data_IF_462624695922
#
_entry.id   IF_462624695922
#
_cell.length_a   1.000
_cell.length_b   1.000
_cell.length_c   1.000
_cell.angle_alpha   90.00
_cell.angle_beta   90.00
_cell.angle_gamma   90.00
#
_symmetry.space_group_name_H-M   'P 1'
#
loop_
_entity.id
_entity.type
_entity.pdbx_description
1 polymer ?
#
# COMPACT_ATOMS: atom_id res chain seq x y z
N UNK A 1 20.87 -31.04 13.96
CA UNK A 1 20.27 -29.76 13.69
C UNK A 1 19.89 -29.47 12.53
N UNK A 2 19.08 -30.43 12.47
CA UNK A 2 17.36 -30.81 11.57
C UNK A 2 15.96 -30.10 11.90
N UNK A 3 16.04 -29.63 13.57
CA UNK A 3 14.93 -29.24 14.27
C UNK A 3 14.70 -27.81 13.77
N UNK A 4 16.14 -26.81 13.73
CA UNK A 4 15.94 -25.67 14.02
C UNK A 4 15.45 -24.93 11.94
N UNK A 5 16.06 -25.85 10.78
CA UNK A 5 15.89 -25.31 9.96
C UNK A 5 14.03 -26.00 9.24
N UNK A 6 13.83 -26.84 9.87
CA UNK A 6 11.69 -27.52 9.84
C UNK A 6 11.00 -26.50 10.32
N UNK A 7 11.46 -25.84 11.41
CA UNK A 7 10.74 -24.59 12.03
C UNK A 7 10.68 -23.26 10.91
N UNK A 8 12.40 -22.81 10.80
CA UNK A 8 12.41 -21.77 9.58
C UNK A 8 11.58 -22.15 8.61
N UNK A 9 11.54 -23.48 8.19
CA UNK A 9 10.71 -23.49 6.64
C UNK A 9 9.09 -23.33 7.01
N UNK A 10 8.46 -23.71 7.96
CA UNK A 10 7.11 -23.12 8.74
C UNK A 10 6.72 -22.09 8.49
N UNK A 11 8.08 -21.40 9.18
CA UNK A 11 7.43 -19.98 9.69
C UNK A 11 7.28 -19.20 8.40
N UNK A 12 8.18 -19.37 7.31
CA UNK A 12 8.24 -18.45 5.68
C UNK A 12 6.78 -18.81 5.25
N UNK A 13 5.99 -20.13 5.80
CA UNK A 13 4.87 -21.15 4.95
C UNK A 13 3.97 -19.66 5.87
N UNK A 14 3.95 -19.64 7.15
CA UNK A 14 3.31 -18.87 8.08
C UNK A 14 2.86 -17.45 7.36
N UNK A 15 4.21 -16.55 7.24
CA UNK A 15 4.51 -15.44 7.16
C UNK A 15 3.95 -15.18 5.48
N UNK A 16 3.77 -16.42 4.74
CA UNK A 16 3.37 -16.48 3.49
C UNK A 16 1.91 -16.10 3.46
N UNK A 17 1.20 -17.04 4.14
CA UNK A 17 0.08 -17.45 4.37
C UNK A 17 -1.00 -15.68 5.22
N UNK A 18 0.27 -15.19 5.97
CA UNK A 18 -0.20 -14.07 6.47
C UNK A 18 -0.54 -12.66 5.99
N UNK A 19 0.57 -12.75 4.71
CA UNK A 19 0.46 -12.07 3.69
C UNK A 19 -0.96 -12.06 2.97
N UNK A 20 -0.97 -13.63 2.60
CA UNK A 20 -2.27 -14.12 1.54
C UNK A 20 -2.85 -12.99 2.20
N UNK A 21 -3.57 -13.38 3.09
CA UNK A 21 -5.01 -12.95 3.99
C UNK A 21 -5.34 -11.54 3.77
N UNK A 22 -3.65 -10.70 3.82
CA UNK A 22 -3.71 -9.06 3.80
C UNK A 22 -4.53 -9.01 2.27
N UNK A 23 -3.53 -9.63 1.53
CA UNK A 23 -4.42 -9.53 0.03
C UNK A 23 -5.34 -9.78 -0.67
N UNK A 24 -6.02 -10.69 0.39
CA UNK A 24 -7.59 -11.52 -0.05
C UNK A 24 -8.87 -10.32 0.89
N UNK A 25 -8.31 -9.97 1.74
CA UNK A 25 -9.28 -9.07 2.16
C UNK A 25 -9.09 -7.70 2.74
N UNK A 26 -9.89 -6.96 1.53
CA UNK A 26 -9.70 -5.25 1.56
C UNK A 26 -9.63 -4.87 3.35
N UNK A 27 -10.63 -5.51 3.87
CA UNK A 27 -10.91 -4.74 5.46
C UNK A 27 -9.52 -5.31 6.26
N UNK A 28 -8.96 -6.09 6.35
CA UNK A 28 -7.21 -6.71 6.70
C UNK A 28 -6.49 -6.13 6.51
N UNK A 29 -6.46 -5.79 4.82
CA UNK A 29 -5.49 -4.88 4.51
C UNK A 29 -5.35 -3.32 4.91
N UNK A 30 -6.64 -2.87 5.23
CA UNK A 30 -6.89 -1.35 5.41
C UNK A 30 -6.46 -1.27 7.10
N UNK A 31 -6.92 -2.28 7.82
CA UNK A 31 -6.31 -1.98 9.32
C UNK A 31 -5.11 -2.27 9.74
N UNK A 32 -4.28 -2.98 8.49
CA UNK A 32 -2.98 -3.22 8.78
C UNK A 32 -2.22 -2.12 8.06
N UNK A 33 -2.41 -1.51 7.17
CA UNK A 33 -2.54 -0.20 6.84
C UNK A 33 -1.99 1.18 8.02
N UNK A 34 -3.45 1.12 8.19
CA UNK A 34 -3.49 1.98 9.75
C UNK A 34 -3.01 1.62 10.99
N UNK A 35 -2.87 0.75 11.00
CA UNK A 35 -1.93 0.30 12.46
C UNK A 35 -0.03 0.57 11.74
N UNK A 36 0.31 0.34 10.75
CA UNK A 36 1.40 0.86 10.07
C UNK A 36 1.51 2.12 10.05
N UNK A 37 0.18 3.45 10.16
CA UNK A 37 0.78 4.30 9.99
C UNK A 37 0.74 4.97 11.38
N UNK A 38 0.12 5.04 12.73
CA UNK A 38 -0.52 5.28 13.84
C UNK A 38 1.00 4.49 15.01
N UNK A 39 1.97 3.41 14.45
CA UNK A 39 2.41 2.68 15.05
C UNK A 39 3.00 2.27 16.24
N UNK A 40 1.82 2.45 16.84
CA UNK A 40 1.04 2.06 17.78
C UNK A 40 -0.37 2.06 18.11
N UNK A 41 -1.45 1.80 17.95
CA UNK A 41 -2.96 1.69 18.51
C UNK A 41 -3.37 0.97 19.65
N UNK A 42 -4.74 0.98 19.49
CA UNK A 42 -5.21 0.22 20.53
C UNK A 42 -7.01 -0.16 19.82
N UNK A 43 -7.53 -1.27 20.36
CA UNK A 43 -8.94 -1.56 19.58
C UNK A 43 -10.10 -0.39 19.53
N UNK A 44 -9.91 0.45 20.65
CA UNK A 44 -10.88 1.39 20.27
C UNK A 44 -10.49 2.37 19.70
N UNK A 45 -9.24 3.00 19.08
CA UNK A 45 -8.84 3.62 17.91
C UNK A 45 -9.17 3.26 16.76
N UNK A 46 -8.98 1.95 16.45
CA UNK A 46 -9.32 1.18 15.59
C UNK A 46 -10.84 0.73 15.19
N UNK A 47 -11.57 0.95 16.19
CA UNK A 47 -13.26 1.01 15.64
C UNK A 47 -13.45 2.56 15.64
N UNK A 48 -13.01 3.57 15.91
CA UNK A 48 -13.29 5.19 16.07
C UNK A 48 -12.67 5.31 14.87
N UNK A 49 -11.40 5.07 14.09
CA UNK A 49 -11.00 5.75 13.19
C UNK A 49 -11.25 4.44 11.86
N UNK A 50 -11.53 3.63 11.91
CA UNK A 50 -12.43 2.64 11.02
C UNK A 50 -13.84 2.70 11.26
N UNK A 51 -14.48 3.44 11.57
CA UNK A 51 -15.80 2.93 11.92
C UNK A 51 -16.54 1.27 12.16
N UNK A 52 -15.59 0.86 12.77
CA UNK A 52 -15.93 -0.48 12.89
C UNK A 52 -16.50 -1.13 13.97
N UNK A 53 -17.93 -1.95 14.06
CA UNK A 53 -18.18 -2.42 15.23
C UNK A 53 -17.21 -3.09 15.91
N UNK A 54 -17.50 -3.14 17.48
CA UNK A 54 -16.33 -4.10 18.44
C UNK A 54 -16.35 -5.08 17.92
N UNK A 55 -17.06 -5.94 17.95
CA UNK A 55 -16.86 -7.57 17.30
C UNK A 55 -16.37 -7.64 16.51
N UNK A 56 -16.50 -6.70 15.09
CA UNK A 56 -15.82 -6.75 13.69
C UNK A 56 -14.08 -6.58 14.27
N UNK A 57 -14.30 -5.31 14.84
CA UNK A 57 -12.46 -4.44 15.03
C UNK A 57 -11.68 -5.78 16.35
N UNK A 58 -12.24 -6.18 17.31
CA UNK A 58 -11.68 -7.46 18.13
C UNK A 58 -11.34 -8.38 17.05
N UNK A 59 -12.38 -9.20 16.13
CA UNK A 59 -12.15 -10.42 15.28
C UNK A 59 -10.94 -9.93 14.33
N UNK A 60 -11.01 -9.29 13.61
CA UNK A 60 -10.05 -8.45 12.63
C UNK A 60 -8.20 -8.32 13.65
N UNK A 61 -8.24 -7.54 14.15
CA UNK A 61 -7.38 -7.01 15.24
C UNK A 61 -6.23 -8.87 15.76
N UNK A 62 -7.54 -9.78 16.29
CA UNK A 62 -6.83 -10.68 16.79
C UNK A 62 -6.12 -12.02 15.40
N UNK A 63 -6.89 -11.71 14.15
CA UNK A 63 -7.00 -12.03 12.96
C UNK A 63 -5.78 -11.70 12.77
N UNK A 64 -5.36 -11.07 12.56
CA UNK A 64 -3.88 -10.07 12.79
C UNK A 64 -2.66 -10.75 13.28
N UNK A 65 -3.24 -10.40 14.79
CA UNK A 65 -2.08 -11.29 15.62
C UNK A 65 -1.88 -12.71 15.15
N UNK A 66 -3.14 -13.54 15.03
CA UNK A 66 -3.32 -14.81 15.39
C UNK A 66 -1.98 -15.44 13.35
N UNK A 67 -2.38 -13.97 12.58
CA UNK A 67 -1.51 -14.24 11.33
C UNK A 67 0.05 -13.74 11.78
N UNK A 68 0.22 -13.28 12.76
CA UNK A 68 1.59 -12.79 13.21
C UNK A 68 1.93 -11.65 12.39
N UNK A 69 1.52 -10.68 11.53
CA UNK A 69 1.73 -9.93 10.97
C UNK A 69 1.57 -8.24 12.47
N UNK A 70 0.84 -8.36 13.24
CA UNK A 70 1.07 -7.66 14.58
C UNK A 70 0.90 -8.14 15.83
N UNK A 71 1.95 -7.35 16.32
CA UNK A 71 2.19 -7.62 18.13
C UNK A 71 1.76 -7.26 18.73
N UNK A 72 1.61 -7.25 20.02
CA UNK A 72 0.92 -7.26 21.04
C UNK A 72 1.92 -6.16 22.03
N UNK A 73 2.22 -4.86 21.78
CA UNK A 73 3.24 -4.38 22.55
C UNK A 73 3.27 -4.24 24.43
N UNK A 74 1.57 -3.87 24.49
CA UNK A 74 1.60 -3.63 26.00
C UNK A 74 -0.11 -4.17 26.25
N UNK A 75 0.39 -5.59 27.37
CA UNK A 75 -0.85 -6.63 27.36
C UNK A 75 -1.42 -5.79 28.38
N UNK A 76 -1.19 -4.97 29.45
CA UNK A 76 -1.62 -3.68 30.45
C UNK A 76 -3.16 -2.81 29.38
N UNK A 77 -4.35 -2.90 29.98
CA UNK A 77 -5.65 -2.02 29.39
C UNK A 77 -5.59 -0.87 29.49
N UNK A 78 -5.92 -0.14 28.18
CA UNK A 78 -6.14 -1.00 26.82
C UNK A 78 -4.64 -1.56 26.21
N UNK A 79 -5.24 -2.77 25.65
CA UNK A 79 -3.66 -3.44 25.03
C UNK A 79 -3.58 -2.70 23.44
N UNK A 80 -2.17 -2.55 23.18
CA UNK A 80 -1.23 -1.89 22.15
C UNK A 80 -0.68 -2.97 21.02
N UNK A 81 -1.28 -2.29 19.85
CA UNK A 81 -0.93 -3.25 18.98
C UNK A 81 -0.15 -2.87 17.93
N UNK A 82 1.23 -3.06 17.44
CA UNK A 82 1.80 -2.77 16.16
C UNK A 82 2.09 -3.47 15.22
N UNK A 83 2.21 -3.00 14.14
CA UNK A 83 2.46 -4.07 12.57
C UNK A 83 4.14 -4.71 12.83
N UNK A 84 4.07 -5.87 12.29
CA UNK A 84 5.52 -6.55 12.07
C UNK A 84 5.50 -6.13 10.84
N UNK A 85 7.04 -5.43 10.12
CA UNK A 85 7.22 -5.62 9.39
C UNK A 85 7.28 -6.54 8.18
N UNK A 86 6.81 -6.36 6.97
CA UNK A 86 6.44 -7.81 5.56
C UNK A 86 7.60 -7.41 4.90
N UNK A 87 8.47 -8.03 4.96
CA UNK A 87 9.98 -8.59 3.98
C UNK A 87 9.19 -10.01 3.39
N UNK A 88 8.48 -10.06 2.71
CA UNK A 88 8.01 -11.34 1.46
C UNK A 88 8.13 -11.01 -0.35
N UNK A 89 9.02 -11.69 -0.73
CA UNK A 89 9.58 -11.52 -1.82
C UNK A 89 9.45 -13.29 -2.68
N UNK A 90 8.67 -13.05 -3.30
CA UNK A 90 8.19 -14.14 -4.33
C UNK A 90 8.80 -14.41 -5.07
N UNK A 91 9.78 -15.23 -5.61
CA UNK A 91 10.23 -15.86 -6.93
C UNK A 91 10.03 -16.71 -7.48
N UNK A 92 10.49 -16.79 -8.87
CA UNK A 92 10.10 -17.86 -10.28
C UNK A 92 11.39 -18.96 -9.69
N UNK A 93 11.34 -20.02 -9.89
CA UNK A 93 12.41 -21.20 -9.56
C UNK A 93 13.36 -20.80 -10.48
N UNK A 94 13.35 -19.98 -11.45
CA UNK A 94 14.64 -19.48 -12.34
C UNK A 94 15.50 -18.49 -11.86
N UNK A 95 14.98 -17.34 -10.51
CA UNK A 95 15.21 -16.84 -10.35
C UNK A 95 15.13 -15.11 -11.21
N UNK A 96 14.67 -15.73 -12.42
CA UNK A 96 14.81 -14.85 -13.23
C UNK A 96 13.37 -13.41 -13.30
N UNK A 97 12.53 -13.97 -12.31
CA UNK A 97 11.22 -13.10 -11.85
C UNK A 97 11.16 -13.05 -10.34
N UNK A 98 10.93 -11.84 -10.31
CA UNK A 98 10.80 -11.25 -8.36
C UNK A 98 9.45 -10.58 -8.53
N UNK A 99 8.77 -10.42 -7.05
CA UNK A 99 7.74 -9.25 -6.83
C UNK A 99 7.93 -9.75 -5.09
N UNK A 100 8.57 -8.09 -4.78
CA UNK A 100 8.73 -8.00 -3.34
C UNK A 100 6.69 -7.33 -3.14
N UNK A 101 6.42 -8.12 -1.92
CA UNK A 101 5.09 -7.46 -2.02
C UNK A 101 5.75 -6.54 -0.39
N UNK A 102 5.31 -4.69 -1.02
CA UNK A 102 5.48 -4.07 -0.06
C UNK A 102 4.11 -3.80 0.37
N UNK A 103 4.00 -2.87 2.35
CA UNK A 103 3.35 -2.16 2.66
C UNK A 103 2.40 -1.44 2.00
N UNK A 104 3.06 -0.57 0.76
CA UNK A 104 2.45 0.25 -0.03
C UNK A 104 0.84 -0.40 -0.95
N UNK A 105 1.45 -1.56 -1.45
CA UNK A 105 0.43 -2.98 -1.85
C UNK A 105 -0.54 -3.18 -0.94
N UNK A 106 -0.36 -3.62 0.50
CA UNK A 106 -0.99 -3.35 0.99
C UNK A 106 -2.05 -2.49 1.65
N UNK A 107 -1.51 -1.48 1.60
CA UNK A 107 -2.23 -0.16 1.75
C UNK A 107 -3.20 -0.04 0.53
N UNK A 108 -2.55 -0.07 -0.34
CA UNK A 108 -3.49 -0.08 -2.10
C UNK A 108 -4.85 -1.06 -2.11
N UNK A 109 -4.60 -1.85 -1.60
CA UNK A 109 -5.57 -3.30 -1.60
C UNK A 109 -6.85 -2.89 -0.29
N UNK A 110 -6.11 -1.99 0.75
CA UNK A 110 -7.30 -1.69 1.90
C UNK A 110 -7.79 -0.36 2.01
N UNK A 111 -7.17 0.20 0.59
CA UNK A 111 -8.05 1.59 -0.03
C UNK A 111 -8.86 0.97 -0.66
N UNK A 112 -9.50 -0.51 -1.08
CA UNK A 112 -10.34 -0.42 -1.93
C UNK A 112 -11.94 -0.65 -0.58
N UNK A 113 -11.69 -0.68 0.78
CA UNK A 113 -12.89 -0.32 1.39
C UNK A 113 -13.55 0.99 1.43
N UNK A 114 -12.58 1.94 0.77
CA UNK A 114 -13.42 3.94 0.79
C UNK A 114 -13.01 3.96 -0.81
N UNK A 115 -12.47 3.20 -1.58
CA UNK A 115 -12.29 3.99 -3.20
C UNK A 115 -12.65 2.98 -4.05
N UNK A 116 -13.82 3.16 -4.77
CA UNK A 116 -14.21 2.73 -5.21
C UNK A 116 -13.57 1.93 -6.73
N UNK A 117 -12.80 3.03 -7.46
CA UNK A 117 -12.00 2.61 -8.68
C UNK A 117 -11.11 1.94 -8.17
N UNK A 118 -10.18 1.93 -7.09
CA UNK A 118 -9.64 0.89 -6.45
C UNK A 118 -10.30 -0.59 -6.75
N UNK A 119 -11.50 -0.49 -6.18
CA UNK A 119 -12.43 -1.68 -6.08
C UNK A 119 -12.58 -2.11 -7.04
N UNK A 120 -12.84 -1.24 -8.04
CA UNK A 120 -13.22 -1.87 -9.71
C UNK A 120 -11.88 -2.28 -10.24
N UNK A 121 -11.17 -1.79 -10.34
CA UNK A 121 -9.65 -2.09 -10.45
C UNK A 121 -8.94 -3.27 -10.36
N UNK A 122 -9.55 -3.95 -8.63
CA UNK A 122 -9.30 -4.96 -7.81
C UNK A 122 -10.24 -6.31 -8.66
N UNK A 123 -11.60 -6.21 -8.84
CA UNK A 123 -12.29 -7.08 -9.33
C UNK A 123 -11.92 -7.08 -10.99
N UNK A 124 -11.65 -6.28 -11.62
CA UNK A 124 -11.40 -6.40 -13.02
C UNK A 124 -9.74 -7.30 -12.80
N UNK A 125 -9.05 -7.06 -12.46
CA UNK A 125 -7.69 -6.91 -12.88
C UNK A 125 -6.72 -7.67 -11.71
N UNK A 126 -7.89 -8.73 -10.42
CA UNK A 126 -7.00 -8.49 -9.67
C UNK A 126 -5.66 -8.28 -8.35
N UNK A 127 -5.28 -8.49 -7.99
CA UNK A 127 -4.03 -7.82 -6.60
C UNK A 127 -3.12 -7.95 -7.78
N UNK A 128 -2.78 -9.00 -8.45
CA UNK A 128 -1.54 -8.69 -9.13
C UNK A 128 -1.18 -7.95 -10.67
N UNK A 129 -2.70 -7.18 -10.85
CA UNK A 129 -3.41 -6.17 -11.60
C UNK A 129 -2.71 -5.19 -10.70
N UNK A 130 -3.01 -4.92 -9.41
CA UNK A 130 -3.16 -3.81 -8.65
C UNK A 130 -1.61 -3.67 -8.59
N UNK A 131 -0.46 -4.12 -7.99
CA UNK A 131 0.67 -4.25 -7.95
C UNK A 131 1.13 -3.46 -9.18
N UNK A 132 0.98 -4.14 -10.51
CA UNK A 132 1.68 -3.79 -11.73
C UNK A 132 1.33 -2.39 -11.44
N UNK A 133 -0.43 -1.96 -11.66
CA UNK A 133 -0.79 -0.35 -11.85
C UNK A 133 0.00 0.66 -10.59
N UNK A 134 0.04 -0.04 -9.32
CA UNK A 134 1.21 0.93 -8.34
C UNK A 134 2.60 0.83 -8.97
N UNK A 135 2.76 0.04 -10.05
CA UNK A 135 4.56 0.42 -10.55
C UNK A 135 4.11 1.61 -11.20
N UNK A 136 3.68 1.37 -11.97
CA UNK A 136 3.13 2.51 -12.89
C UNK A 136 2.11 3.85 -12.27
N UNK A 137 1.88 3.82 -11.20
CA UNK A 137 1.74 5.26 -10.29
C UNK A 137 2.84 5.33 -9.98
N UNK A 138 4.13 4.92 -9.39
CA UNK A 138 5.27 5.13 -8.86
C UNK A 138 5.82 5.53 -9.85
N UNK A 139 6.20 5.12 -11.31
CA UNK A 139 7.15 5.58 -12.14
C UNK A 139 6.08 7.31 -12.63
N UNK A 140 4.70 7.36 -12.87
CA UNK A 140 4.06 8.38 -13.36
C UNK A 140 4.44 9.74 -12.42
N UNK A 141 4.36 9.49 -10.89
CA UNK A 141 4.57 10.52 -9.93
C UNK A 141 6.24 10.60 -10.06
N UNK A 142 6.70 10.16 -10.58
CA UNK A 142 8.51 10.69 -10.86
C UNK A 142 8.51 10.99 -12.30
N UNK A 143 6.92 11.49 -12.76
CA UNK A 143 7.23 11.79 -14.13
C UNK A 143 8.13 10.97 -15.60
N UNK A 144 7.88 9.35 -15.09
CA UNK A 144 8.77 8.62 -16.06
C UNK A 144 8.01 8.03 -16.89
N UNK A 145 6.18 7.76 -16.94
CA UNK A 145 5.41 6.99 -17.82
C UNK A 145 4.07 8.16 -17.50
N UNK A 146 3.36 7.84 -18.73
CA UNK A 146 1.77 8.50 -18.69
C UNK A 146 0.83 7.13 -18.55
N UNK A 147 -0.48 7.94 -18.45
CA UNK A 147 -1.86 6.93 -18.03
C UNK A 147 -1.50 6.15 -19.87
N UNK A 148 -1.31 6.82 -20.88
CA UNK A 148 -1.40 6.34 -21.85
C UNK A 148 -0.91 5.39 -22.51
N UNK A 149 0.66 5.56 -21.97
CA UNK A 149 1.46 4.22 -22.10
C UNK A 149 1.28 2.97 -21.38
N UNK A 150 1.04 3.01 -20.02
CA UNK A 150 0.42 2.09 -19.18
C UNK A 150 -0.81 1.29 -19.58
N UNK A 151 -1.48 2.44 -20.61
CA UNK A 151 -2.94 1.36 -21.18
C UNK A 151 -2.33 0.70 -22.26
N UNK A 152 -1.59 1.26 -23.19
CA UNK A 152 -0.95 0.49 -24.18
C UNK A 152 -0.64 -0.74 -23.79
N UNK A 153 0.27 -0.74 -22.37
CA UNK A 153 1.05 -1.55 -22.13
C UNK A 153 0.51 -2.88 -21.71
N UNK A 154 -1.08 -2.48 -20.70
CA UNK A 154 -1.29 -3.46 -19.87
C UNK A 154 -3.13 -3.66 -20.61
N UNK A 155 -2.72 -3.32 -22.60
CA UNK A 155 -4.18 -3.29 -23.22
C UNK A 155 -5.38 -3.14 -22.34
N UNK A 156 -5.45 -1.69 -21.82
CA UNK A 156 -6.64 -1.49 -21.19
C UNK A 156 -7.13 -0.25 -21.53
N UNK A 157 -8.41 0.43 -21.49
CA UNK A 157 -8.71 1.95 -21.84
C UNK A 157 -7.86 2.70 -21.01
N UNK A 158 -7.53 4.02 -21.90
CA UNK A 158 -7.05 5.31 -21.41
C UNK A 158 -7.56 5.60 -20.02
N UNK A 159 -8.88 5.70 -20.29
CA UNK A 159 -10.10 6.28 -18.97
C UNK A 159 -9.35 5.39 -17.80
N UNK A 160 -9.71 4.25 -17.87
CA UNK A 160 -9.30 3.19 -16.57
C UNK A 160 -7.80 3.31 -16.28
N UNK A 161 -6.84 3.22 -16.92
CA UNK A 161 -5.25 3.44 -17.12
C UNK A 161 -5.42 5.02 -15.91
N UNK A 162 -5.94 6.14 -16.44
CA UNK A 162 -6.53 6.97 -15.87
C UNK A 162 -6.44 7.30 -14.42
N UNK A 163 -7.68 6.65 -13.89
CA UNK A 163 -8.43 6.43 -13.12
C UNK A 163 -7.32 6.05 -11.47
N UNK A 164 -7.34 4.82 -12.12
CA UNK A 164 -6.32 3.81 -11.29
C UNK A 164 -5.28 4.98 -10.94
N UNK A 165 -4.79 5.43 -11.81
CA UNK A 165 -3.35 5.80 -11.43
C UNK A 165 -3.44 7.28 -10.58
N UNK A 166 -5.14 8.00 -10.46
CA UNK A 166 -5.36 9.01 -9.56
C UNK A 166 -5.88 8.53 -8.53
N UNK A 167 -6.58 7.18 -8.25
CA UNK A 167 -6.93 6.54 -7.39
C UNK A 167 -5.50 6.15 -6.43
N UNK A 168 -4.19 5.60 -6.84
CA UNK A 168 -3.08 5.21 -6.50
C UNK A 168 -2.21 6.24 -5.67
N UNK A 169 -2.02 7.66 -6.26
CA UNK A 169 -1.85 8.50 -6.06
C UNK A 169 -1.55 9.08 -4.81
N UNK A 170 -2.21 9.28 -3.68
CA UNK A 170 -2.43 8.78 -2.37
C UNK A 170 -1.51 8.21 -1.47
N UNK A 171 -1.44 7.10 -2.20
CA UNK A 171 -0.55 5.54 -2.03
C UNK A 171 0.96 5.75 -1.97
N UNK A 172 1.45 6.17 -3.18
CA UNK A 172 2.48 6.68 -4.04
C UNK A 172 3.11 8.07 -2.63
N UNK A 173 2.28 8.42 -2.53
CA UNK A 173 2.86 9.95 -1.53
C UNK A 173 2.98 9.77 -0.32
N UNK A 174 2.17 8.75 0.19
CA UNK A 174 2.73 8.21 1.67
C UNK A 174 3.88 7.57 1.60
N UNK A 175 4.24 6.39 0.57
CA UNK A 175 5.08 5.06 0.96
C UNK A 175 6.32 5.76 0.11
N UNK A 176 6.34 6.47 -0.75
CA UNK A 176 7.71 7.36 -1.28
C UNK A 176 8.05 8.63 -1.61
N UNK A 177 8.87 8.75 -1.01
CA UNK A 177 10.14 10.19 -1.04
C UNK A 177 9.74 10.27 -3.04
N UNK A 178 8.48 10.98 -3.05
CA UNK A 178 8.39 11.41 -4.42
C UNK A 178 7.97 13.39 -4.44
N UNK A 179 9.51 13.98 -4.75
CA UNK A 179 9.51 15.38 -4.77
C UNK A 179 7.83 15.84 -5.85
N UNK A 180 7.22 16.33 -5.09
CA UNK A 180 5.66 16.75 -5.74
C UNK A 180 6.84 17.91 -7.00
N UNK A 181 6.80 17.77 -8.11
CA UNK A 181 7.27 18.47 -9.18
C UNK A 181 6.12 19.39 -9.70
N UNK A 182 5.52 20.20 -8.74
CA UNK A 182 4.84 21.33 -8.92
C UNK A 182 4.95 22.58 -7.99
N UNK A 183 5.61 22.89 -7.06
CA UNK A 183 5.65 24.20 -6.24
C UNK A 183 7.30 25.00 -6.44
N UNK A 184 7.45 24.96 -7.74
CA UNK A 184 8.74 26.16 -7.77
C UNK A 184 8.38 27.31 -9.09
N UNK A 185 7.54 27.67 -8.74
CA UNK A 185 6.87 29.33 -9.78
C UNK A 185 7.19 30.26 -8.75
N UNK A 186 7.68 30.51 -7.72
CA UNK A 186 7.52 31.50 -6.73
C UNK A 186 9.08 32.32 -6.81
N UNK A 187 9.95 31.95 -7.94
CA UNK A 187 11.22 32.82 -8.40
C UNK A 187 11.25 33.30 -9.53
N UNK A 188 9.62 33.73 -10.38
CA UNK A 188 10.02 34.81 -11.51
C UNK A 188 10.07 36.05 -11.41
N UNK A 189 11.46 36.44 -11.01
CA UNK A 189 11.85 37.96 -10.44
C UNK A 189 11.89 38.72 -12.31
N UNK A 190 10.36 38.87 -12.73
CA UNK A 190 10.31 40.26 -13.95
C UNK A 190 10.71 41.47 -13.31
N UNK A 191 12.30 41.04 -13.83
CA UNK A 191 12.76 42.40 -13.73
C UNK A 191 12.54 43.49 -14.46
N UNK A 192 11.54 44.31 -14.57
CA UNK A 192 10.74 45.03 -15.30
C UNK A 192 12.05 46.30 -15.42
N UNK A 193 12.91 45.84 -16.60
CA UNK A 193 13.32 47.00 -17.46
C UNK A 193 13.31 47.88 -17.65
N UNK A 194 13.48 49.00 -17.21
CA UNK A 194 13.20 50.76 -17.63
C UNK A 194 13.72 50.62 -19.35
N UNK A 195 12.81 50.69 -20.13
CA UNK A 195 12.94 51.54 -21.44
C UNK A 195 12.78 52.82 -21.09
N UNK A 196 13.80 53.84 -20.99
CA UNK A 196 13.96 54.73 -21.10
C UNK A 196 14.24 54.94 -22.60
N UNK A 197 13.46 55.74 -23.37
CA UNK A 197 14.19 56.31 -25.01
C UNK A 197 13.91 57.55 -24.82
N UNK A 198 14.32 58.87 -24.95
CA UNK A 198 14.55 59.78 -26.41
C UNK A 198 13.04 60.80 -26.09
#
# INVERSE_FOLDING_TARGET
>A
MSRTSNRADGDIVQDFLSVADLLEEPQLAQLYAYLAREREATVQDVMDDLELAQGTAYSYVNRLVDAGVVDVTDDEQPRRYAVREIDLTVTTAAGDRGYTITPALIDAVGRAETDGDIDTYIHRHGVAGLATALTYAVARERGEVTHRLMAEDLNISPLAAEMILQALRPVVHEHYDIEEAGTGLDELDIDSDETSDA
#
